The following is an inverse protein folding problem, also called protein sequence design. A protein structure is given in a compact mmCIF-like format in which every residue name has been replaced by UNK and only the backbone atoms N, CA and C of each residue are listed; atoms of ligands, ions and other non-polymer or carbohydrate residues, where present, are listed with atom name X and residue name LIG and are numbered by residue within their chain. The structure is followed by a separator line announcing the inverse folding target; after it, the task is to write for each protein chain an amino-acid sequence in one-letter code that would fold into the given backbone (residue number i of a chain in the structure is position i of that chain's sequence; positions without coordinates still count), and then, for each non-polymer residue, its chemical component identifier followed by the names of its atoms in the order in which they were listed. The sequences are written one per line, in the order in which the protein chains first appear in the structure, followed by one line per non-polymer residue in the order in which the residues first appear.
data_IF_357889656428
#
_entry.id   IF_357889656428
#
_cell.length_a   1.000
_cell.length_b   1.000
_cell.length_c   1.000
_cell.angle_alpha   90.00
_cell.angle_beta   90.00
_cell.angle_gamma   90.00
#
_symmetry.space_group_name_H-M   'P 1'
#
loop_
_entity.id
_entity.type
_entity.pdbx_description
1 polymer ?
#
# COMPACT_ATOMS: atom_id res chain seq x y z
N UNK A 1 -7.08 11.86 29.59
CA UNK A 1 -5.55 11.38 29.02
C UNK A 1 -6.21 10.35 27.72
N UNK A 2 -4.91 11.05 26.91
CA UNK A 2 -5.31 9.68 25.42
C UNK A 2 -4.95 8.00 25.81
N UNK A 3 -5.52 7.46 25.57
CA UNK A 3 -5.44 5.75 25.68
C UNK A 3 -4.37 5.33 24.65
N UNK A 4 -4.19 6.14 23.97
CA UNK A 4 -2.62 5.85 23.01
C UNK A 4 -1.61 7.26 22.98
N UNK A 5 -0.39 6.89 22.44
CA UNK A 5 0.95 7.70 22.11
C UNK A 5 0.95 7.98 21.36
N UNK A 6 1.21 8.86 21.10
CA UNK A 6 2.07 9.21 19.62
C UNK A 6 3.24 8.83 19.23
N UNK A 7 3.48 8.37 17.98
CA UNK A 7 4.72 7.22 17.91
C UNK A 7 5.14 7.92 16.26
N UNK A 8 6.46 8.13 16.46
CA UNK A 8 7.11 8.20 14.56
C UNK A 8 6.92 6.96 13.54
N UNK A 9 5.75 7.35 12.85
CA UNK A 9 5.43 6.12 11.85
C UNK A 9 5.98 6.50 10.17
N UNK A 10 7.11 6.33 9.54
CA UNK A 10 7.47 6.77 8.37
C UNK A 10 7.67 8.16 8.36
N UNK A 11 8.65 8.39 9.35
CA UNK A 11 9.57 10.11 9.81
C UNK A 11 8.29 10.73 10.26
N UNK A 12 7.21 10.73 10.72
CA UNK A 12 6.68 11.64 11.43
C UNK A 12 5.54 11.42 12.83
N UNK A 13 5.84 11.82 13.65
CA UNK A 13 4.92 11.91 14.58
C UNK A 13 3.57 12.16 14.51
N UNK A 14 2.98 10.60 14.47
CA UNK A 14 1.42 10.66 14.19
C UNK A 14 0.46 9.76 15.66
N UNK A 15 -0.57 9.74 15.86
CA UNK A 15 -1.13 8.78 16.42
C UNK A 15 -0.94 7.62 15.55
N UNK A 16 -1.19 6.33 16.15
CA UNK A 16 -0.08 4.77 15.84
C UNK A 16 -2.04 4.14 15.56
N UNK A 17 -2.64 4.65 14.94
CA UNK A 17 -3.64 4.08 14.29
C UNK A 17 -3.70 4.39 13.09
N UNK A 18 -3.57 2.98 11.95
CA UNK A 18 -3.19 2.71 10.61
C UNK A 18 -4.26 2.23 10.42
N UNK A 19 -5.66 2.88 9.00
CA UNK A 19 -5.89 2.50 8.33
C UNK A 19 -5.86 1.02 7.41
N UNK A 20 -6.16 0.20 7.70
CA UNK A 20 -5.93 -1.36 7.03
C UNK A 20 -6.51 -0.54 5.26
N UNK A 21 -5.34 -1.18 4.44
CA UNK A 21 -5.62 -0.87 2.88
C UNK A 21 -6.73 -1.93 2.21
N UNK A 22 -7.95 -1.49 1.75
CA UNK A 22 -9.20 -2.29 1.31
C UNK A 22 -8.86 -2.03 -0.21
N UNK A 23 -9.30 -3.00 -0.75
CA UNK A 23 -9.85 -3.22 -2.16
C UNK A 23 -10.50 -2.59 -3.11
N UNK A 24 -10.95 -2.50 -4.04
CA UNK A 24 -11.93 -2.45 -5.07
C UNK A 24 -12.66 -0.91 -4.08
N UNK A 25 -11.70 0.30 -4.63
CA UNK A 25 -11.64 1.71 -4.33
C UNK A 25 -12.28 1.97 -3.36
N UNK A 26 -12.51 0.69 -1.97
CA UNK A 26 -13.16 1.08 -0.55
C UNK A 26 -12.08 2.26 -0.06
N UNK A 27 -10.89 2.01 0.52
CA UNK A 27 -9.57 2.75 0.88
C UNK A 27 -9.39 4.04 -0.65
N UNK A 28 -9.59 4.75 -0.55
CA UNK A 28 -9.10 6.04 -1.99
C UNK A 28 -8.56 6.87 -1.21
N UNK A 29 -8.08 8.01 -2.13
CA UNK A 29 -7.53 9.34 -1.48
C UNK A 29 -8.44 9.72 -0.66
N UNK A 30 -9.64 9.83 -0.88
CA UNK A 30 -10.77 10.44 0.01
C UNK A 30 -10.36 9.94 1.35
N UNK A 31 -10.35 8.46 1.80
CA UNK A 31 -10.40 8.13 2.98
C UNK A 31 -9.63 8.42 3.55
N UNK A 32 -8.10 7.82 3.05
CA UNK A 32 -6.54 7.96 3.47
C UNK A 32 -6.52 9.11 3.83
N UNK A 33 -6.86 10.59 3.09
CA UNK A 33 -6.36 11.40 3.48
C UNK A 33 -7.35 12.47 4.77
N UNK A 34 -8.66 11.88 4.95
CA UNK A 34 -9.29 11.96 5.99
C UNK A 34 -8.61 11.60 7.45
N UNK A 35 -8.42 9.80 7.08
CA UNK A 35 -7.79 9.59 8.35
C UNK A 35 -6.67 9.98 8.58
N UNK A 36 -5.69 10.65 7.49
CA UNK A 36 -4.28 11.42 8.07
C UNK A 36 -4.69 12.31 8.49
N UNK A 37 -5.21 13.54 7.95
CA UNK A 37 -6.02 14.92 8.48
C UNK A 37 -6.56 14.58 10.03
N UNK A 38 -6.87 13.54 10.54
CA UNK A 38 -6.77 13.00 12.09
C UNK A 38 -5.68 13.38 12.75
N UNK A 39 -4.51 13.38 11.99
CA UNK A 39 -3.52 12.69 12.58
C UNK A 39 -3.02 11.45 12.46
N UNK A 40 -3.58 10.50 11.96
CA UNK A 40 -3.52 8.94 11.64
C UNK A 40 -2.77 8.52 10.69
N UNK A 41 -2.61 7.23 10.16
CA UNK A 41 -2.10 7.11 8.84
C UNK A 41 -2.97 6.54 8.16
N UNK A 42 -3.35 7.06 7.21
CA UNK A 42 -4.27 6.74 5.82
C UNK A 42 -3.84 5.55 4.78
N UNK A 43 -4.68 4.93 4.68
CA UNK A 43 -3.53 3.71 3.92
C UNK A 43 -5.02 3.78 1.90
N UNK A 44 -4.21 4.09 0.57
CA UNK A 44 -4.57 4.07 -0.42
C UNK A 44 -4.70 2.80 -0.82
N UNK A 45 -5.80 2.05 -1.52
CA UNK A 45 -5.33 0.96 -2.09
C UNK A 45 -4.96 1.43 -3.44
N UNK A 46 -3.50 0.69 -4.07
CA UNK A 46 -3.28 0.51 -5.08
C UNK A 46 -4.14 -0.64 -6.13
N UNK A 47 -4.95 -1.50 -5.40
CA UNK A 47 -5.47 -2.60 -6.04
C UNK A 47 -6.75 -1.63 -6.67
N UNK A 48 -6.69 -1.68 -8.27
CA UNK A 48 -7.39 -1.11 -9.06
C UNK A 48 -7.90 0.04 -8.42
N UNK A 49 -7.17 1.35 -8.48
CA UNK A 49 -7.91 2.68 -7.60
C UNK A 49 -8.16 3.20 -8.80
N UNK A 50 -9.38 3.80 -8.46
CA UNK A 50 -9.71 4.97 -9.66
C UNK A 50 -9.15 5.58 -9.86
N UNK A 51 -9.20 6.44 -11.25
CA UNK A 51 -8.56 7.35 -11.58
C UNK A 51 -9.65 8.47 -11.66
N UNK A 52 -9.12 9.25 -10.82
CA UNK A 52 -9.73 10.94 -10.91
C UNK A 52 -8.89 11.67 -11.65
N UNK A 53 -9.52 12.47 -12.28
CA UNK A 53 -9.05 13.71 -12.99
C UNK A 53 -8.53 15.05 -12.35
N UNK A 54 -7.73 16.07 -12.79
CA UNK A 54 -7.87 16.88 -12.22
C UNK A 54 -8.77 18.28 -12.31
N UNK A 55 -10.27 17.57 -12.31
CA UNK A 55 -11.51 18.38 -11.89
C UNK A 55 -12.28 17.51 -10.97
N UNK A 56 -11.80 16.44 -10.78
CA UNK A 56 -12.16 15.77 -9.34
C UNK A 56 -13.19 14.91 -10.03
N UNK A 57 -12.97 14.11 -11.71
CA UNK A 57 -14.12 13.20 -12.39
C UNK A 57 -13.52 11.90 -12.26
N UNK A 58 -14.74 11.00 -12.21
CA UNK A 58 -13.98 9.43 -12.80
C UNK A 58 -13.79 9.24 -14.04
N UNK A 59 -12.79 9.05 -14.07
CA UNK A 59 -12.17 8.43 -15.75
C UNK A 59 -12.73 7.10 -15.62
N UNK A 60 -13.26 6.30 -16.52
CA UNK A 60 -13.53 4.84 -16.63
C UNK A 60 -12.16 4.58 -17.38
N UNK A 61 -11.93 3.11 -17.13
CA UNK A 61 -10.89 2.67 -17.62
C UNK A 61 -11.52 2.12 -18.79
N UNK A 62 -11.22 2.39 -20.34
CA UNK A 62 -11.66 1.87 -21.42
C UNK A 62 -10.61 1.13 -22.29
N UNK A 63 -11.02 -0.03 -22.14
CA UNK A 63 -9.90 -0.50 -23.50
C UNK A 63 -9.69 -0.63 -25.15
N UNK A 64 -8.48 -0.32 -25.58
CA UNK A 64 -8.62 0.05 -27.12
C UNK A 64 -7.69 -0.85 -28.01
N UNK A 65 -7.11 -1.24 -26.83
CA UNK A 65 -6.00 -2.89 -27.32
C UNK A 65 -6.99 -4.00 -28.07
N UNK A 66 -6.51 -4.40 -29.22
CA UNK A 66 -7.32 -5.72 -29.50
C UNK A 66 -6.72 -6.97 -29.67
N UNK A 67 -5.29 -7.24 -28.84
CA UNK A 67 -5.32 -8.30 -27.95
C UNK A 67 -4.73 -8.14 -26.89
N UNK A 68 -5.10 -9.37 -25.67
CA UNK A 68 -4.53 -9.57 -24.49
C UNK A 68 -3.00 -8.88 -23.55
N UNK A 69 -2.19 -8.44 -24.53
CA UNK A 69 -1.03 -8.03 -24.25
C UNK A 69 -1.52 -6.48 -24.17
N UNK A 70 -1.79 -5.63 -25.13
CA UNK A 70 -2.25 -4.48 -25.38
C UNK A 70 -2.87 -4.44 -24.25
N UNK A 71 -4.30 -4.76 -23.62
CA UNK A 71 -5.26 -4.49 -22.52
C UNK A 71 -4.64 -5.12 -21.38
N UNK A 72 -3.51 -5.46 -20.96
CA UNK A 72 -2.46 -5.52 -20.00
C UNK A 72 -1.90 -4.49 -19.54
N UNK A 73 -1.43 -3.48 -20.67
CA UNK A 73 -0.46 -2.72 -20.69
C UNK A 73 -1.66 -1.53 -20.41
N UNK A 74 -2.50 -1.40 -21.18
CA UNK A 74 -3.87 -0.53 -20.88
C UNK A 74 -4.02 -0.51 -18.92
N UNK A 75 -4.15 -1.42 -18.66
CA UNK A 75 -4.78 -2.06 -17.13
C UNK A 75 -3.43 -1.23 -16.41
N UNK A 76 -2.45 -1.85 -16.47
CA UNK A 76 -0.97 -1.81 -15.98
C UNK A 76 -0.82 0.79 -15.96
N UNK A 77 -1.15 1.01 -17.10
CA UNK A 77 -1.05 2.10 -17.35
C UNK A 77 -2.13 2.94 -15.93
N UNK A 78 -3.30 2.24 -16.43
CA UNK A 78 -4.16 3.20 -15.92
C UNK A 78 -4.32 2.67 -14.54
N UNK A 79 -3.78 1.43 -13.46
CA UNK A 79 -3.50 1.40 -12.29
C UNK A 79 -2.68 2.24 -11.68
N UNK A 80 -1.61 2.89 -12.54
CA UNK A 80 -0.50 3.46 -12.33
C UNK A 80 -1.06 4.90 -11.83
N UNK A 81 -2.16 5.27 -13.27
CA UNK A 81 -2.60 6.59 -13.09
C UNK A 81 -3.22 6.44 -11.70
N UNK A 82 -4.53 5.90 -11.44
CA UNK A 82 -5.41 5.97 -10.40
C UNK A 82 -4.80 5.80 -9.05
N UNK A 83 -3.70 5.03 -9.09
CA UNK A 83 -3.00 4.94 -7.30
C UNK A 83 -2.32 7.00 -7.42
N UNK A 84 -1.64 7.15 -8.53
CA UNK A 84 -1.07 8.55 -8.21
C UNK A 84 -2.35 9.50 -8.25
N UNK A 85 -3.42 9.60 -8.65
CA UNK A 85 -4.72 10.34 -8.57
C UNK A 85 -5.14 10.01 -7.40
N UNK A 86 -4.84 8.99 -6.40
CA UNK A 86 -5.33 9.27 -5.13
C UNK A 86 -4.29 9.40 -4.61
N UNK A 87 -3.24 9.36 -4.57
CA UNK A 87 -2.48 9.69 -3.72
C UNK A 87 -2.41 11.49 -3.60
N UNK A 88 -2.62 12.37 -4.49
CA UNK A 88 -2.68 13.52 -4.54
C UNK A 88 -3.74 13.84 -3.83
N UNK A 89 -4.77 13.63 -3.80
CA UNK A 89 -6.10 14.01 -3.47
C UNK A 89 -5.97 13.72 -1.87
N UNK A 90 -5.57 12.30 -1.60
CA UNK A 90 -5.08 12.23 0.24
C UNK A 90 -4.31 13.17 0.46
N UNK A 91 -2.73 13.52 -0.31
CA UNK A 91 -1.89 14.12 -0.23
C UNK A 91 -3.00 15.67 0.76
N UNK A 92 -3.52 15.94 -0.72
CA UNK A 92 -3.91 17.36 -0.58
C UNK A 92 -4.51 17.36 0.60
N UNK A 93 -5.78 16.56 0.71
CA UNK A 93 -6.80 16.57 2.01
C UNK A 93 -5.96 16.35 3.45
N UNK A 94 -4.78 15.91 3.60
CA UNK A 94 -4.40 15.54 5.18
C UNK A 94 -3.98 16.97 5.49
N UNK A 95 -3.10 17.88 4.72
CA UNK A 95 -3.45 19.43 4.98
C UNK A 95 -2.29 19.49 5.67
N UNK A 96 -1.04 18.47 5.43
CA UNK A 96 0.21 18.30 6.24
C UNK A 96 0.21 17.30 7.50
N UNK A 97 -0.93 16.93 8.09
CA UNK A 97 -0.98 15.85 9.05
C UNK A 97 -1.36 14.50 8.39
N UNK A 98 -0.58 14.06 9.63
CA UNK A 98 -0.60 12.22 9.09
C UNK A 98 0.32 11.90 8.35
N UNK A 99 0.44 10.43 7.93
CA UNK A 99 0.99 9.96 6.78
C UNK A 99 0.06 9.49 5.75
N UNK A 100 0.38 9.20 4.81
CA UNK A 100 -0.22 8.48 3.72
C UNK A 100 0.70 7.30 3.58
N UNK A 101 0.20 6.02 3.11
CA UNK A 101 0.71 4.78 2.80
C UNK A 101 -0.15 3.95 1.54
N UNK A 102 0.26 3.18 0.57
CA UNK A 102 0.10 2.63 -0.58
C UNK A 102 0.15 0.90 -0.04
N UNK A 103 -1.16 0.35 0.27
CA UNK A 103 -1.39 -0.85 0.18
C UNK A 103 -1.33 -1.52 -1.35
N UNK A 104 -0.16 -2.76 -1.71
CA UNK A 104 -0.48 -3.36 -2.52
C UNK A 104 0.12 -4.66 -2.63
N UNK A 105 -1.39 -5.44 -3.44
CA UNK A 105 -0.74 -7.00 -3.61
C UNK A 105 0.52 -8.10 -4.64
N UNK A 106 1.03 -8.49 -3.89
CA UNK A 106 2.39 -8.96 -4.51
C UNK A 106 2.36 -10.17 -5.56
N UNK A 107 1.05 -11.12 -5.96
CA UNK A 107 0.89 -11.99 -6.37
C UNK A 107 -0.28 -11.21 -7.57
N UNK A 108 -0.78 -10.23 -7.56
CA UNK A 108 -0.92 -9.26 -8.63
C UNK A 108 -0.27 -9.35 -10.13
N UNK A 109 -0.85 -9.53 -11.19
CA UNK A 109 -0.21 -9.68 -12.34
C UNK A 109 0.41 -7.77 -12.50
N UNK A 110 1.53 -7.69 -12.72
CA UNK A 110 2.63 -6.45 -12.74
C UNK A 110 2.83 -5.74 -11.74
N UNK A 111 2.19 -6.24 -10.31
CA UNK A 111 2.44 -5.40 -9.06
C UNK A 111 3.92 -4.34 -9.04
N UNK A 112 4.99 -5.27 -9.42
CA UNK A 112 6.15 -4.29 -9.64
C UNK A 112 6.80 -3.26 -10.61
N UNK A 113 5.87 -2.99 -11.58
CA UNK A 113 5.87 -2.29 -12.62
C UNK A 113 4.69 -1.55 -12.24
N UNK A 114 3.64 -1.78 -11.57
CA UNK A 114 2.40 -0.89 -11.08
C UNK A 114 3.41 -0.03 -9.72
N UNK A 115 3.76 -0.62 -8.81
CA UNK A 115 4.64 0.13 -7.54
C UNK A 115 5.27 0.90 -8.04
N UNK A 116 6.47 0.66 -8.95
CA UNK A 116 7.79 1.79 -9.83
C UNK A 116 6.75 2.49 -10.15
N UNK A 117 6.13 2.46 -10.87
CA UNK A 117 5.31 3.31 -11.90
C UNK A 117 4.67 4.91 -10.49
N UNK A 118 4.09 4.06 -9.70
CA UNK A 118 3.28 4.83 -8.59
C UNK A 118 4.24 5.44 -7.85
N UNK A 119 5.46 4.98 -7.36
CA UNK A 119 6.30 5.35 -6.62
C UNK A 119 7.22 6.61 -7.48
N UNK A 120 7.28 6.60 -8.55
CA UNK A 120 8.16 7.70 -9.13
C UNK A 120 7.12 8.63 -9.71
N UNK A 121 5.58 8.27 -10.46
CA UNK A 121 4.69 9.75 -10.17
C UNK A 121 4.33 10.26 -9.13
N UNK A 122 4.49 9.72 -7.83
CA UNK A 122 4.00 10.20 -6.82
C UNK A 122 5.24 10.74 -5.54
N UNK A 123 6.46 10.59 -6.19
CA UNK A 123 7.04 11.02 -5.33
C UNK A 123 6.87 11.96 -4.31
N UNK A 124 6.97 11.64 -2.95
CA UNK A 124 7.10 12.62 -1.54
C UNK A 124 5.21 12.84 -1.21
N UNK A 125 4.73 12.00 -2.24
CA UNK A 125 2.89 11.90 -1.72
C UNK A 125 2.95 10.74 -0.73
N UNK A 126 3.70 9.67 -1.51
CA UNK A 126 3.69 8.37 -0.59
C UNK A 126 4.56 8.31 0.84
N UNK A 127 4.58 7.63 1.91
CA UNK A 127 5.39 7.74 2.69
C UNK A 127 5.31 6.27 3.10
N UNK A 128 4.41 5.17 2.84
CA UNK A 128 4.68 4.08 3.28
C UNK A 128 3.89 2.72 2.09
N UNK A 129 4.90 1.66 2.24
CA UNK A 129 3.97 0.89 1.48
C UNK A 129 3.63 -0.66 2.06
N UNK A 130 2.54 -0.70 2.32
CA UNK A 130 2.01 -2.05 3.01
C UNK A 130 2.20 -3.16 1.84
N UNK A 131 2.38 -4.48 1.84
CA UNK A 131 2.44 -5.23 0.49
C UNK A 131 1.74 -6.85 1.54
N UNK A 132 0.93 -7.38 0.87
CA UNK A 132 0.77 -8.77 1.50
C UNK A 132 0.41 -9.42 -0.10
N UNK A 133 0.25 -10.65 0.38
CA UNK A 133 -0.37 -11.69 -0.83
C UNK A 133 0.98 -12.02 -1.45
N UNK A 134 1.70 -13.64 -0.88
CA UNK A 134 2.70 -14.14 -1.14
C UNK A 134 4.37 -13.30 -0.80
N UNK A 135 5.33 -13.77 -1.61
CA UNK A 135 6.56 -13.84 -0.76
C UNK A 135 7.21 -12.22 -1.45
N UNK A 136 7.28 -11.17 -1.05
CA UNK A 136 7.31 -9.81 -1.26
C UNK A 136 8.95 -9.85 -1.53
N UNK A 137 10.00 -10.53 -1.88
CA UNK A 137 11.15 -10.50 -1.72
C UNK A 137 11.91 -9.13 -2.28
N UNK A 138 11.15 -8.64 -3.28
CA UNK A 138 11.65 -7.25 -4.01
C UNK A 138 11.16 -5.89 -3.31
N UNK A 139 10.49 -6.09 -2.41
CA UNK A 139 9.61 -4.80 -1.68
C UNK A 139 10.47 -3.81 -1.19
N UNK A 140 11.68 -4.51 -0.16
CA UNK A 140 12.25 -4.02 0.34
C UNK A 140 13.64 -2.90 -0.35
N UNK A 141 13.78 -4.10 -1.59
CA UNK A 141 14.46 -2.69 -2.45
C UNK A 141 13.83 -2.04 -3.44
N UNK A 142 12.95 -2.02 -3.87
CA UNK A 142 12.10 -1.17 -4.49
C UNK A 142 11.76 0.24 -3.84
N UNK A 143 11.31 -0.27 -2.66
CA UNK A 143 10.82 1.14 -1.47
C UNK A 143 11.91 2.29 -1.39
N UNK A 144 13.39 0.81 -0.82
CA UNK A 144 14.52 1.65 -0.60
C UNK A 144 15.10 2.83 -1.44
N UNK A 145 14.83 2.55 -2.72
CA UNK A 145 15.33 3.38 -3.98
C UNK A 145 14.32 5.05 -4.45
N UNK A 146 13.06 4.69 -4.08
CA UNK A 146 12.45 5.52 -3.89
C UNK A 146 12.58 6.70 -2.53
N UNK A 147 13.29 5.69 -1.36
CA UNK A 147 12.94 6.89 -0.02
C UNK A 147 11.63 6.16 0.20
N UNK A 148 11.11 5.15 0.37
CA UNK A 148 10.06 5.37 1.08
C UNK A 148 9.81 4.00 1.85
N UNK A 149 9.21 4.04 2.98
CA UNK A 149 9.33 2.98 4.07
C UNK A 149 8.08 1.83 3.74
N UNK A 150 8.83 0.35 3.77
CA UNK A 150 7.86 -0.57 3.93
C UNK A 150 7.38 -1.37 4.54
N UNK A 151 6.22 -2.28 4.57
CA UNK A 151 5.37 -2.12 5.46
C UNK A 151 5.16 -3.56 5.09
N UNK A 152 5.67 -4.85 5.50
CA UNK A 152 5.35 -6.19 4.78
C UNK A 152 4.01 -6.75 5.90
N UNK A 153 3.54 -7.48 5.51
CA UNK A 153 1.76 -8.04 5.74
C UNK A 153 2.12 -9.47 5.76
N UNK A 154 2.52 -10.28 7.11
CA UNK A 154 2.57 -11.49 6.93
C UNK A 154 2.19 -11.93 7.90
N UNK A 155 1.67 -13.28 7.79
CA UNK A 155 0.08 -14.33 8.92
C UNK A 155 1.03 -15.18 9.81
N UNK A 156 2.45 -14.77 9.88
CA UNK A 156 3.11 -15.99 10.66
C UNK A 156 4.85 -15.46 10.87
N UNK A 157 5.20 -15.64 12.10
CA UNK A 157 6.53 -15.19 12.05
C UNK A 157 7.48 -16.34 11.36
N UNK A 158 6.65 -17.23 10.84
CA UNK A 158 7.92 -18.09 10.16
C UNK A 158 8.04 -17.28 8.88
N UNK A 159 6.92 -16.81 7.96
CA UNK A 159 6.83 -16.03 6.83
C UNK A 159 7.87 -14.92 6.99
N UNK A 160 7.77 -14.13 8.03
CA UNK A 160 8.28 -12.89 8.08
C UNK A 160 9.87 -13.22 8.32
N UNK A 161 10.40 -14.92 8.84
CA UNK A 161 11.31 -15.15 9.05
C UNK A 161 12.22 -15.16 7.55
N UNK A 162 11.30 -15.63 6.85
CA UNK A 162 11.44 -16.13 5.37
C UNK A 162 12.08 -15.06 4.28
N UNK A 163 11.08 -13.67 4.37
CA UNK A 163 11.39 -12.47 3.94
C UNK A 163 12.47 -11.93 4.43
N UNK A 164 12.76 -11.85 5.88
CA UNK A 164 13.76 -11.19 6.49
C UNK A 164 15.13 -11.34 6.05
N UNK A 165 15.54 -13.04 5.69
CA UNK A 165 16.55 -13.78 5.42
C UNK A 165 16.75 -13.62 4.22
N UNK A 166 16.09 -13.45 3.35
CA UNK A 166 16.29 -13.82 1.88
C UNK A 166 16.27 -12.03 1.41
N UNK A 167 15.71 -11.33 2.14
CA UNK A 167 15.71 -9.96 1.77
C UNK A 167 15.78 -8.48 2.31
N UNK A 168 14.99 -8.50 3.91
CA UNK A 168 15.02 -7.21 4.11
C UNK A 168 15.61 -6.71 5.31
N UNK A 169 16.52 -8.00 5.72
CA UNK A 169 17.74 -8.10 6.57
C UNK A 169 18.87 -6.75 5.46
N UNK A 170 18.55 -6.61 4.25
CA UNK A 170 19.45 -5.36 3.67
C UNK A 170 19.07 -4.22 3.14
N UNK A 171 18.09 -3.88 4.02
CA UNK A 171 16.90 -2.76 3.83
C UNK A 171 16.21 -2.25 5.04
N UNK A 172 17.10 -2.50 6.21
CA UNK A 172 16.47 -2.71 7.55
C UNK A 172 16.01 -1.05 7.60
N UNK A 173 16.69 -0.31 7.68
CA UNK A 173 16.59 1.41 7.54
C UNK A 173 15.35 1.54 7.18
N UNK A 174 14.38 1.03 5.86
CA UNK A 174 14.01 1.15 5.22
C UNK A 174 12.49 0.51 6.18
N UNK A 175 12.92 -0.46 6.74
CA UNK A 175 11.35 -1.07 6.99
C UNK A 175 10.45 -0.54 8.15
N UNK A 176 9.65 -0.05 8.17
CA UNK A 176 8.91 1.01 9.12
C UNK A 176 8.13 0.25 9.87
N UNK A 177 7.61 -1.11 10.01
CA UNK A 177 7.16 -2.18 10.70
C UNK A 177 6.30 -2.89 9.94
N UNK A 178 6.31 -4.60 10.60
CA UNK A 178 5.53 -5.77 10.23
C UNK A 178 4.19 -5.56 10.83
N UNK A 179 3.74 -5.53 9.44
CA UNK A 179 1.91 -5.92 9.68
C UNK A 179 1.64 -7.23 9.83
N UNK A 180 0.75 -7.37 10.82
CA UNK A 180 -0.01 -8.87 11.29
C UNK A 180 -0.73 -8.90 10.81
N UNK A 181 -1.37 -9.67 10.23
CA UNK A 181 -2.96 -9.99 9.80
C UNK A 181 -3.28 -11.67 10.23
N UNK A 182 -4.02 -11.25 10.85
CA UNK A 182 -4.47 -13.13 11.66
C UNK A 182 -5.02 -13.72 10.33
N UNK A 183 -4.37 -15.00 9.70
CA UNK A 183 -5.07 -15.58 8.48
C UNK A 183 -6.50 -16.11 9.10
N UNK A 184 -7.00 -16.26 10.07
CA UNK A 184 -8.02 -16.96 10.57
C UNK A 184 -9.17 -16.18 10.81
N UNK A 185 -9.12 -15.03 10.98
CA UNK A 185 -10.40 -13.87 11.81
C UNK A 185 -10.18 -12.46 11.09
N UNK A 186 -9.14 -12.07 10.03
CA UNK A 186 -9.13 -11.34 9.08
C UNK A 186 -9.83 -11.16 8.05
N UNK A 187 -10.25 -10.30 7.45
CA UNK A 187 -11.19 -10.01 6.66
C UNK A 187 -10.52 -9.64 5.26
N UNK A 188 -11.27 -11.08 4.11
CA UNK A 188 -10.50 -10.86 2.88
C UNK A 188 -9.42 -11.70 2.74
N UNK A 189 -8.26 -11.45 1.95
CA UNK A 189 -8.23 -12.52 1.03
C UNK A 189 -6.87 -12.90 2.54
N UNK A 190 -7.07 -14.04 3.04
CA UNK A 190 -6.76 -14.68 3.75
C UNK A 190 -5.60 -15.58 3.52
N UNK A 191 -3.91 -15.69 4.40
CA UNK A 191 -2.84 -16.13 4.42
C UNK A 191 -2.82 -17.84 4.85
N UNK A 192 -4.69 -18.54 4.71
CA UNK A 192 -4.53 -19.81 5.68
C UNK A 192 -3.30 -20.61 5.44
N UNK A 193 -2.97 -20.88 6.09
CA UNK A 193 -1.93 -22.39 6.26
C UNK A 193 -2.68 -23.57 7.23
N UNK A 194 -2.26 -24.90 6.66
CA UNK A 194 -2.69 -25.78 7.52
C UNK A 194 -1.94 -26.30 8.63
N UNK A 195 -1.08 -25.61 8.69
CA UNK A 195 0.17 -25.79 9.88
C UNK A 195 -0.26 -24.98 11.51
N UNK A 196 -1.30 -24.17 11.14
CA UNK A 196 -1.44 -23.59 12.55
C UNK A 196 -3.09 -24.01 12.94
N UNK A 197 -2.88 -24.00 14.54
CA UNK A 197 -4.51 -24.12 14.68
C UNK A 197 -5.00 -23.18 15.23
N UNK A 198 -6.53 -21.95 15.39
CA UNK A 198 -6.78 -21.13 15.97
C UNK A 198 -6.60 -21.23 17.27
N UNK A 199 -7.22 -22.51 17.61
CA UNK A 199 -7.70 -22.63 18.86
C UNK A 199 -6.09 -22.85 20.38
#
# INVERSE_FOLDING_TARGET
MSLVEPMVVSGQEVWPLVEGGKGVAVSNGRTAGAWAAAGGVGTISGVNADVIDDNGEYVPLTYKGRNRRERHEELVAYSIRGAISQARIAHELRRGEGRIHLNVLWEMAACERILKGVLEGARGLIHGVTCGAGMPYRLSEICARYEVYYYPIVSSARAFRALWKRAYHRFSDWLGAVVYEDPWLAGGHNGLSNSEDPE
#
